data_IF_173249655542
#
_entry.id   IF_173249655542
#
_cell.length_a   1.000
_cell.length_b   1.000
_cell.length_c   1.000
_cell.angle_alpha   90.00
_cell.angle_beta   90.00
_cell.angle_gamma   90.00
#
_symmetry.space_group_name_H-M   'P 1'
#
loop_
_entity.id
_entity.type
_entity.pdbx_description
1 polymer ?
#
# COMPACT_ATOMS: atom_id res chain seq x y z
N UNK A 1 0.21 -31.02 29.28
CA UNK A 1 -1.32 -31.42 28.63
C UNK A 1 -2.69 -31.18 29.82
N UNK A 2 -2.32 -31.76 31.21
CA UNK A 2 -3.70 -32.01 32.02
C UNK A 2 -4.15 -31.02 32.35
N UNK A 3 -2.78 -29.65 32.60
CA UNK A 3 -3.66 -28.21 33.30
C UNK A 3 -4.49 -27.12 32.45
N UNK A 4 -3.97 -27.42 30.72
CA UNK A 4 -5.10 -26.94 29.57
C UNK A 4 -6.06 -27.81 29.94
N UNK A 5 -6.28 -28.89 29.78
CA UNK A 5 -7.68 -29.84 29.56
C UNK A 5 -8.58 -29.31 31.16
N UNK A 6 -7.89 -29.24 32.26
CA UNK A 6 -8.44 -28.62 33.13
C UNK A 6 -9.43 -27.58 33.24
N UNK A 7 -8.58 -26.10 32.99
CA UNK A 7 -8.62 -24.95 32.49
C UNK A 7 -10.06 -24.93 31.73
N UNK A 8 -9.70 -25.45 30.50
CA UNK A 8 -11.05 -25.81 29.61
C UNK A 8 -12.26 -26.39 30.22
N UNK A 9 -11.95 -27.52 30.75
CA UNK A 9 -13.42 -28.40 31.49
C UNK A 9 -14.25 -27.18 32.53
N UNK A 10 -13.06 -26.06 33.03
CA UNK A 10 -13.65 -25.65 34.19
C UNK A 10 -14.75 -24.16 33.45
N UNK A 11 -14.03 -23.52 32.11
CA UNK A 11 -14.58 -22.83 31.18
C UNK A 11 -16.11 -23.40 31.18
N UNK A 12 -15.96 -24.17 30.27
CA UNK A 12 -17.25 -25.45 29.67
C UNK A 12 -18.42 -25.20 31.12
N UNK A 13 -17.70 -26.44 32.31
CA UNK A 13 -18.73 -26.14 33.30
C UNK A 13 -19.38 -24.58 33.56
N UNK A 14 -18.48 -23.23 33.34
CA UNK A 14 -18.94 -21.91 34.34
C UNK A 14 -20.12 -21.48 33.03
N UNK A 15 -19.96 -22.10 31.73
CA UNK A 15 -20.76 -21.68 30.91
C UNK A 15 -22.05 -22.27 31.08
N UNK A 16 -22.14 -23.47 31.06
CA UNK A 16 -23.23 -24.42 31.33
C UNK A 16 -23.98 -24.15 32.50
N UNK A 17 -22.96 -24.09 33.47
CA UNK A 17 -24.50 -23.17 34.73
C UNK A 17 -24.20 -21.80 34.58
N UNK A 18 -24.14 -20.89 34.24
CA UNK A 18 -24.47 -19.79 33.65
C UNK A 18 -25.61 -20.05 32.67
N UNK A 19 -26.04 -20.89 31.80
CA UNK A 19 -27.07 -20.71 30.82
C UNK A 19 -28.11 -21.65 31.64
N UNK A 20 -27.64 -22.25 32.75
CA UNK A 20 -29.15 -23.12 33.22
C UNK A 20 -29.50 -22.17 34.30
N UNK A 21 -28.53 -21.19 35.22
CA UNK A 21 -29.11 -20.15 35.78
C UNK A 21 -30.28 -19.39 35.33
N UNK A 22 -30.04 -18.86 34.59
CA UNK A 22 -30.90 -17.98 33.43
C UNK A 22 -32.51 -18.72 32.60
N UNK A 23 -32.32 -20.04 32.73
CA UNK A 23 -33.86 -20.93 32.20
C UNK A 23 -34.44 -20.88 33.95
N UNK A 24 -33.96 -20.89 35.05
CA UNK A 24 -34.77 -20.71 36.51
C UNK A 24 -34.76 -20.21 37.27
N UNK A 25 -35.60 -19.11 36.84
CA UNK A 25 -35.99 -18.16 37.64
C UNK A 25 -37.40 -18.32 38.00
N UNK A 26 -38.50 -18.23 39.11
CA UNK A 26 -39.68 -18.68 39.49
C UNK A 26 -40.15 -17.59 38.90
N UNK A 27 -41.71 -17.62 38.16
CA UNK A 27 -42.52 -16.82 38.80
C UNK A 27 -43.00 -16.32 39.74
N UNK A 28 -42.71 -14.73 40.06
CA UNK A 28 -44.04 -14.40 41.58
C UNK A 28 -45.06 -14.56 41.08
N UNK A 29 -46.19 -14.98 41.74
CA UNK A 29 -47.61 -15.50 41.51
C UNK A 29 -47.97 -14.43 42.34
N UNK A 30 -48.16 -13.14 41.81
CA UNK A 30 -49.04 -12.29 42.48
C UNK A 30 -50.60 -12.28 42.30
N UNK A 31 -51.34 -11.88 43.38
CA UNK A 31 -52.84 -12.48 43.50
C UNK A 31 -53.42 -11.67 42.27
N UNK A 32 -54.34 -11.89 42.12
CA UNK A 32 -55.65 -11.22 41.41
C UNK A 32 -56.48 -10.34 42.05
N UNK A 33 -55.82 -8.47 41.25
CA UNK A 33 -56.78 -7.45 41.72
C UNK A 33 -57.49 -6.97 40.52
N UNK A 34 -58.79 -6.78 40.00
CA UNK A 34 -59.96 -6.55 38.98
C UNK A 34 -58.81 -5.39 38.09
N UNK A 35 -59.78 -5.61 37.02
CA UNK A 35 -58.95 -4.92 35.36
C UNK A 35 -59.77 -3.03 35.83
N UNK A 36 -58.63 -2.46 36.11
CA UNK A 36 -58.22 -1.07 35.74
C UNK A 36 -57.81 -1.22 33.82
N UNK A 37 -58.46 -0.20 33.13
CA UNK A 37 -58.27 -0.08 31.80
C UNK A 37 -56.77 0.02 31.17
N UNK A 38 -56.14 -1.08 30.51
CA UNK A 38 -55.11 -0.73 30.16
C UNK A 38 -54.92 0.20 28.83
N UNK A 39 -53.89 1.01 29.33
CA UNK A 39 -53.60 2.00 28.20
C UNK A 39 -52.89 1.26 26.92
N UNK A 40 -53.43 1.84 25.89
CA UNK A 40 -53.72 0.81 24.84
C UNK A 40 -51.91 1.23 24.18
N UNK A 41 -50.88 1.25 24.87
CA UNK A 41 -49.54 1.86 24.23
C UNK A 41 -48.61 0.84 24.33
N UNK A 42 -47.97 0.06 23.73
CA UNK A 42 -47.05 -0.83 23.74
C UNK A 42 -45.63 0.47 24.28
N UNK A 43 -44.86 0.02 24.88
CA UNK A 43 -43.39 0.87 25.57
C UNK A 43 -42.80 1.20 24.56
N UNK A 44 -42.43 2.49 23.63
CA UNK A 44 -41.13 3.13 23.24
C UNK A 44 -40.24 2.68 24.01
N UNK A 45 -39.77 1.16 23.02
CA UNK A 45 -38.26 1.25 23.63
C UNK A 45 -37.46 2.12 22.46
N UNK A 46 -36.96 3.47 23.34
CA UNK A 46 -35.67 4.62 23.09
C UNK A 46 -34.96 3.52 22.36
N UNK A 47 -34.19 4.05 21.61
CA UNK A 47 -32.54 3.51 20.99
C UNK A 47 -32.02 4.24 21.76
N UNK A 48 -30.67 3.91 22.67
CA UNK A 48 -30.30 4.94 23.10
C UNK A 48 -28.79 5.10 22.01
N UNK A 49 -28.09 5.96 21.54
CA UNK A 49 -27.33 6.68 20.45
C UNK A 49 -26.46 5.08 20.75
N UNK A 50 -25.99 3.99 20.20
CA UNK A 50 -24.78 3.80 20.01
C UNK A 50 -23.93 4.50 18.91
N UNK A 51 -22.23 4.91 19.42
CA UNK A 51 -21.50 5.23 18.60
C UNK A 51 -20.39 4.81 18.42
N UNK A 52 -20.74 3.57 17.57
CA UNK A 52 -19.00 2.88 17.29
C UNK A 52 -18.66 3.43 16.42
N UNK A 53 -17.43 3.10 16.12
CA UNK A 53 -15.90 3.99 14.84
C UNK A 53 -15.81 2.51 14.57
N UNK A 54 -16.30 2.60 13.16
CA UNK A 54 -15.85 1.32 12.27
C UNK A 54 -14.66 1.18 11.40
N UNK A 55 -14.04 -0.38 11.23
CA UNK A 55 -12.62 0.24 10.47
C UNK A 55 -12.15 1.18 9.48
N UNK A 56 -13.16 1.63 9.08
CA UNK A 56 -13.51 2.49 7.45
C UNK A 56 -12.99 3.62 8.41
N UNK A 57 -12.63 3.86 9.54
CA UNK A 57 -12.44 5.57 10.28
C UNK A 57 -13.96 6.08 9.97
N UNK A 58 -15.15 5.88 9.71
CA UNK A 58 -16.44 6.05 9.83
C UNK A 58 -17.11 6.28 11.27
N UNK A 59 -17.44 7.12 11.84
CA UNK A 59 -18.76 7.14 13.11
C UNK A 59 -19.87 7.27 12.43
N UNK A 60 -20.27 5.75 13.36
CA UNK A 60 -22.01 5.39 13.36
C UNK A 60 -22.44 6.04 14.42
N UNK A 61 -23.26 6.51 13.83
CA UNK A 61 -24.71 6.58 15.26
C UNK A 61 -25.91 6.00 14.58
N UNK A 62 -26.36 5.18 14.91
CA UNK A 62 -27.40 4.04 15.11
C UNK A 62 -28.41 4.41 16.22
N UNK A 63 -29.84 4.87 15.79
CA UNK A 63 -30.85 4.77 16.47
C UNK A 63 -31.82 3.37 15.50
N UNK A 64 -32.57 2.79 17.12
CA UNK A 64 -33.31 2.51 16.43
C UNK A 64 -34.91 2.87 16.45
N UNK A 65 -35.91 3.14 15.89
CA UNK A 65 -37.41 3.75 16.22
C UNK A 65 -38.41 2.89 15.80
N UNK A 66 -38.89 2.64 16.83
CA UNK A 66 -40.26 1.98 16.41
C UNK A 66 -41.51 2.59 16.83
N UNK A 67 -42.06 3.35 15.90
CA UNK A 67 -43.45 3.99 16.13
C UNK A 67 -44.37 3.01 15.96
N UNK A 68 -45.91 3.26 15.94
CA UNK A 68 -46.98 2.11 16.22
C UNK A 68 -47.20 1.92 14.68
N UNK A 69 -47.18 0.74 14.24
CA UNK A 69 -48.19 0.66 12.32
C UNK A 69 -49.25 0.13 12.86
N UNK A 70 -49.63 -0.51 11.44
CA UNK A 70 -50.77 -1.37 11.30
C UNK A 70 -50.96 -2.84 11.79
N UNK A 71 -51.50 -3.68 11.27
CA UNK A 71 -51.30 -5.15 11.53
C UNK A 71 -50.44 -5.54 10.38
N UNK A 72 -49.65 -6.46 11.21
CA UNK A 72 -48.46 -7.20 10.38
C UNK A 72 -48.30 -7.80 8.79
N UNK A 73 -49.86 -7.80 8.52
CA UNK A 73 -49.76 -8.31 6.99
C UNK A 73 -50.10 -7.01 6.26
N UNK A 74 -50.53 -5.61 6.61
CA UNK A 74 -50.28 -5.00 6.15
C UNK A 74 -48.93 -4.62 6.20
N UNK A 75 -48.35 -4.35 6.79
CA UNK A 75 -46.71 -3.65 7.52
C UNK A 75 -45.87 -4.40 6.32
N UNK A 76 -46.15 -6.12 6.36
CA UNK A 76 -44.81 -6.38 5.52
C UNK A 76 -45.06 -6.09 4.37
N UNK A 77 -46.31 -5.34 3.63
CA UNK A 77 -46.05 -5.06 2.34
C UNK A 77 -45.68 -4.21 1.88
N UNK A 78 -45.92 -2.93 2.61
CA UNK A 78 -45.18 -1.79 2.82
C UNK A 78 -44.07 -1.24 2.94
N UNK A 79 -42.96 -1.31 1.88
CA UNK A 79 -41.77 -0.90 1.76
C UNK A 79 -41.01 -0.05 2.86
N UNK A 80 -41.85 0.91 3.49
CA UNK A 80 -41.39 1.98 4.40
C UNK A 80 -41.73 1.51 6.16
N UNK A 81 -42.36 0.37 6.24
CA UNK A 81 -42.09 -0.30 7.47
C UNK A 81 -40.89 -0.71 8.06
N UNK A 82 -40.21 -1.24 7.19
CA UNK A 82 -38.91 -1.86 7.86
C UNK A 82 -37.91 -0.97 6.20
N UNK A 83 -37.42 0.32 7.18
CA UNK A 83 -36.19 1.10 6.94
C UNK A 83 -34.88 1.12 7.38
N UNK A 84 -33.81 1.47 6.44
CA UNK A 84 -33.07 1.95 7.36
C UNK A 84 -32.27 3.07 6.92
N UNK A 85 -31.98 4.42 6.86
CA UNK A 85 -31.65 5.55 6.46
C UNK A 85 -30.37 5.66 6.77
N UNK A 86 -29.52 5.74 5.40
CA UNK A 86 -27.99 6.17 5.46
C UNK A 86 -27.47 7.57 4.94
N UNK A 87 -26.93 8.38 5.98
CA UNK A 87 -26.90 9.52 5.54
C UNK A 87 -25.06 9.83 6.11
N UNK A 88 -24.11 9.98 4.74
CA UNK A 88 -22.59 10.14 5.01
C UNK A 88 -22.48 11.82 4.74
N UNK A 89 -21.91 12.49 5.82
CA UNK A 89 -21.29 13.59 5.91
C UNK A 89 -19.51 13.81 5.76
N UNK A 90 -19.75 13.81 4.26
CA UNK A 90 -17.77 14.01 4.01
C UNK A 90 -17.75 15.84 3.67
N UNK A 91 -16.70 15.91 4.26
CA UNK A 91 -15.70 17.74 3.75
C UNK A 91 -15.49 17.42 2.87
N UNK A 92 -15.08 18.70 1.98
CA UNK A 92 -14.57 18.58 1.03
C UNK A 92 -13.63 19.02 1.12
N UNK A 93 -11.54 18.81 1.24
CA UNK A 93 -11.18 19.91 1.41
C UNK A 93 -10.35 21.10 0.47
N UNK A 94 -10.40 22.14 0.70
CA UNK A 94 -9.55 22.92 -0.05
C UNK A 94 -7.97 23.04 0.04
N UNK A 95 -7.33 22.99 -1.46
CA UNK A 95 -6.30 22.98 -1.67
C UNK A 95 -5.23 23.93 -1.18
N UNK A 96 -4.08 23.84 -0.81
CA UNK A 96 -2.92 25.01 -0.77
C UNK A 96 -2.58 25.01 -1.79
N UNK A 97 -2.01 26.50 -1.91
CA UNK A 97 -1.84 27.28 -3.08
C UNK A 97 -0.95 28.29 -2.92
N UNK A 98 -0.61 28.48 -1.93
CA UNK A 98 0.85 29.34 -1.85
C UNK A 98 1.87 29.05 -1.10
N UNK A 99 2.98 29.38 -1.41
CA UNK A 99 4.33 28.60 -0.61
C UNK A 99 4.50 28.56 0.90
N UNK A 100 3.72 29.37 1.64
CA UNK A 100 3.42 29.70 2.91
C UNK A 100 2.38 28.60 3.43
N UNK A 101 1.21 28.22 2.68
CA UNK A 101 0.34 27.01 2.69
C UNK A 101 1.07 25.36 2.46
N UNK A 102 2.06 25.60 1.85
CA UNK A 102 2.82 24.12 1.21
C UNK A 102 3.34 24.64 2.49
N UNK A 103 4.34 25.22 3.01
CA UNK A 103 5.02 25.53 4.07
C UNK A 103 4.40 24.87 5.53
N UNK A 104 3.50 24.76 5.67
CA UNK A 104 2.35 24.51 7.12
C UNK A 104 2.95 22.58 6.90
N UNK A 105 2.80 22.33 5.98
CA UNK A 105 2.70 20.57 5.47
C UNK A 105 4.09 20.12 5.74
N UNK A 106 5.03 20.61 4.56
CA UNK A 106 6.53 20.65 4.52
C UNK A 106 7.23 21.57 5.03
N UNK A 107 7.33 22.32 5.55
CA UNK A 107 8.18 23.09 6.41
C UNK A 107 9.41 23.67 5.70
N UNK A 108 10.42 22.80 5.61
CA UNK A 108 11.72 22.36 4.31
C UNK A 108 11.31 23.05 3.12
N UNK A 109 10.63 22.77 2.73
CA UNK A 109 10.28 22.59 1.16
C UNK A 109 10.40 24.31 0.62
N UNK A 110 10.23 25.28 0.78
CA UNK A 110 10.56 26.47 0.59
C UNK A 110 12.49 26.74 0.69
N UNK A 111 12.89 26.06 1.17
CA UNK A 111 14.15 26.23 1.54
C UNK A 111 15.03 25.06 0.65
N UNK A 112 14.35 24.11 0.33
CA UNK A 112 14.85 22.95 -0.35
C UNK A 112 14.83 23.36 -2.00
N UNK A 113 13.68 24.00 -2.84
CA UNK A 113 13.51 24.54 -3.64
C UNK A 113 12.65 25.36 -3.89
N UNK A 114 13.48 26.34 -3.53
CA UNK A 114 13.27 27.85 -3.46
C UNK A 114 13.09 28.70 -4.87
N UNK A 115 13.36 27.89 -5.70
CA UNK A 115 12.61 28.41 -7.11
C UNK A 115 10.87 27.94 -7.36
N UNK A 116 10.29 27.49 -6.37
CA UNK A 116 8.62 26.64 -6.29
C UNK A 116 8.16 27.81 -6.03
N UNK A 117 8.62 29.39 -5.47
CA UNK A 117 8.11 30.88 -5.15
C UNK A 117 7.76 31.33 -6.06
N UNK A 118 8.56 31.11 -7.15
CA UNK A 118 8.68 32.02 -8.29
C UNK A 118 7.43 31.16 -9.74
N UNK A 119 6.98 29.76 -9.41
CA UNK A 119 6.96 29.42 -10.10
C UNK A 119 4.73 29.28 -9.82
N UNK A 120 4.72 29.88 -8.69
CA UNK A 120 3.20 29.90 -8.10
C UNK A 120 2.29 30.65 -9.10
N UNK A 121 1.74 30.73 -9.51
CA UNK A 121 0.79 31.86 -10.12
C UNK A 121 -0.17 32.01 -9.17
N UNK A 122 -1.52 33.27 -9.56
CA UNK A 122 -2.70 33.47 -8.88
C UNK A 122 -3.61 32.61 -8.36
N UNK A 123 -3.66 31.17 -9.49
CA UNK A 123 -4.61 30.42 -9.45
C UNK A 123 -3.74 29.27 -9.54
N UNK A 124 -2.95 28.70 -8.87
CA UNK A 124 -2.38 27.65 -9.10
C UNK A 124 -2.66 26.43 -9.79
N UNK A 125 -3.86 25.88 -9.00
CA UNK A 125 -4.72 24.83 -8.86
C UNK A 125 -4.63 24.12 -9.82
N UNK A 126 -4.51 22.96 -10.22
CA UNK A 126 -4.92 21.71 -11.35
C UNK A 126 -6.07 21.52 -11.31
N UNK A 127 -7.13 21.56 -12.51
CA UNK A 127 -8.20 20.76 -13.02
C UNK A 127 -8.48 18.94 -11.96
N UNK A 128 -6.99 18.59 -11.92
CA UNK A 128 -7.24 17.45 -11.43
C UNK A 128 -7.07 17.20 -9.87
N UNK A 129 -7.40 18.54 -9.53
CA UNK A 129 -7.62 17.96 -7.80
C UNK A 129 -9.17 18.33 -7.55
N UNK A 130 -9.92 18.44 -8.26
CA UNK A 130 -11.34 18.71 -8.28
C UNK A 130 -11.80 17.35 -8.98
N UNK A 131 -11.41 16.98 -10.30
CA UNK A 131 -11.33 15.10 -10.47
C UNK A 131 -10.94 14.01 -9.92
N UNK A 132 -10.21 14.78 -8.92
CA UNK A 132 -9.62 13.33 -7.87
C UNK A 132 -10.92 13.52 -7.11
N UNK A 133 -11.41 14.54 -6.26
CA UNK A 133 -12.34 14.68 -5.52
C UNK A 133 -13.87 14.16 -5.69
N UNK A 134 -13.81 14.69 -7.28
CA UNK A 134 -15.37 14.32 -7.66
C UNK A 134 -15.31 12.50 -8.02
N UNK A 135 -14.38 12.07 -8.17
CA UNK A 135 -14.02 10.56 -8.25
C UNK A 135 -14.31 9.98 -7.21
N UNK A 136 -13.85 10.35 -5.68
CA UNK A 136 -13.94 9.96 -4.62
C UNK A 136 -15.66 10.07 -3.72
N UNK A 137 -15.59 11.54 -4.29
CA UNK A 137 -17.41 11.50 -3.97
C UNK A 137 -18.19 10.28 -5.00
N UNK A 138 -18.48 10.17 -6.31
CA UNK A 138 -18.88 9.12 -7.22
C UNK A 138 -18.79 7.32 -6.07
N UNK A 139 -17.43 7.52 -5.47
CA UNK A 139 -17.39 6.09 -5.60
C UNK A 139 -17.80 5.70 -3.82
N UNK A 140 -17.79 7.19 -2.26
CA UNK A 140 -18.87 7.24 -1.31
C UNK A 140 -20.42 7.27 -2.24
N UNK A 141 -20.81 7.20 -2.96
CA UNK A 141 -21.63 7.24 -3.61
C UNK A 141 -22.95 5.79 -3.89
N UNK A 142 -21.49 5.65 -4.79
CA UNK A 142 -22.19 4.44 -5.20
C UNK A 142 -21.95 3.01 -4.36
N UNK A 143 -21.28 3.23 -3.18
CA UNK A 143 -20.60 2.25 -2.16
C UNK A 143 -21.50 2.17 -0.64
N UNK A 144 -22.17 3.52 -1.08
CA UNK A 144 -22.94 4.05 0.46
C UNK A 144 -23.78 2.73 1.18
N UNK A 145 -24.16 1.76 0.61
CA UNK A 145 -25.15 0.55 1.12
C UNK A 145 -24.38 -0.20 1.49
N UNK A 146 -22.78 -0.65 1.29
CA UNK A 146 -21.66 -1.27 1.15
C UNK A 146 -20.77 -0.84 2.06
N UNK A 147 -20.84 -0.35 3.15
CA UNK A 147 -20.00 0.01 4.13
C UNK A 147 -18.59 -0.57 4.34
N UNK A 148 -18.75 -1.70 3.78
CA UNK A 148 -17.53 -2.47 3.97
C UNK A 148 -16.67 -2.29 2.83
N UNK A 149 -17.28 -1.94 1.44
CA UNK A 149 -16.27 -0.82 0.37
C UNK A 149 -16.04 0.37 0.35
N UNK A 150 -17.06 0.96 1.90
CA UNK A 150 -16.83 2.43 1.51
C UNK A 150 -15.55 3.41 2.03
N UNK A 151 -14.87 3.85 0.96
CA UNK A 151 -13.79 4.57 1.40
C UNK A 151 -13.49 5.03 2.49
N UNK A 152 -11.98 4.32 2.74
CA UNK A 152 -12.05 4.82 4.15
C UNK A 152 -11.25 6.26 4.31
N UNK A 153 -11.85 7.19 5.43
CA UNK A 153 -11.29 8.35 6.07
C UNK A 153 -9.67 8.63 5.65
N UNK A 154 -8.97 7.33 5.75
CA UNK A 154 -7.68 8.04 5.18
C UNK A 154 -7.68 8.01 3.65
N UNK A 155 -7.74 7.33 3.38
CA UNK A 155 -8.38 6.86 1.43
C UNK A 155 -8.89 8.58 1.05
N UNK A 156 -10.11 9.00 1.62
CA UNK A 156 -10.29 10.12 1.12
C UNK A 156 -10.17 11.56 1.29
N UNK A 157 -8.79 11.13 2.02
CA UNK A 157 -8.28 12.53 2.64
C UNK A 157 -6.90 12.43 2.49
N UNK A 158 -6.14 11.28 1.40
CA UNK A 158 -5.02 11.22 1.08
C UNK A 158 -3.97 12.43 0.06
N UNK A 159 -5.11 13.33 -0.05
CA UNK A 159 -4.11 14.62 -0.97
C UNK A 159 -4.89 16.20 -0.17
N UNK A 160 -3.66 16.57 -0.16
CA UNK A 160 -3.64 18.17 0.45
C UNK A 160 -3.49 18.79 -0.59
N UNK A 161 -3.21 18.90 -1.73
CA UNK A 161 -2.80 19.85 -2.68
C UNK A 161 -2.08 19.05 -3.94
N UNK A 162 -2.75 19.43 -5.82
CA UNK A 162 -2.61 19.41 -6.50
C UNK A 162 -2.23 20.34 -7.47
N UNK A 163 -0.97 21.19 -7.65
CA UNK A 163 -0.55 22.53 -8.05
C UNK A 163 -0.15 22.18 -10.03
N UNK A 164 -0.71 22.72 -11.00
CA UNK A 164 0.58 23.11 -12.37
C UNK A 164 0.84 24.19 -12.31
N UNK A 165 2.09 24.08 -12.77
CA UNK A 165 3.53 25.18 -12.00
C UNK A 165 3.61 25.26 -13.46
N UNK A 166 4.33 26.92 -13.66
CA UNK A 166 5.45 26.67 -15.02
C UNK A 166 6.50 27.97 -14.44
N UNK A 167 7.84 27.33 -14.43
CA UNK A 167 9.01 28.96 -14.38
C UNK A 167 8.55 29.53 -15.26
N UNK A 168 8.70 30.75 -15.10
CA UNK A 168 8.62 32.16 -15.60
C UNK A 168 9.48 32.29 -16.73
N UNK A 169 10.80 32.26 -16.58
CA UNK A 169 11.98 32.20 -17.35
C UNK A 169 12.83 31.33 -18.42
N UNK A 170 12.53 29.89 -17.76
CA UNK A 170 12.91 28.33 -18.96
C UNK A 170 11.46 27.60 -19.05
N UNK A 171 10.40 28.04 -18.62
CA UNK A 171 8.75 27.62 -19.09
C UNK A 171 8.79 26.22 -18.89
N UNK A 172 9.77 25.50 -17.83
CA UNK A 172 9.55 24.52 -17.78
C UNK A 172 8.25 24.30 -16.22
N UNK A 173 7.76 23.74 -17.15
CA UNK A 173 6.31 22.61 -16.74
C UNK A 173 6.41 22.07 -15.30
N UNK A 174 5.54 21.74 -14.16
CA UNK A 174 5.79 20.76 -13.61
C UNK A 174 4.22 20.41 -12.78
N UNK A 175 4.16 19.43 -12.39
CA UNK A 175 2.63 18.67 -11.79
C UNK A 175 3.34 18.60 -10.15
N UNK A 176 2.90 19.18 -9.33
CA UNK A 176 3.29 19.19 -7.98
C UNK A 176 2.01 18.98 -7.11
N UNK A 177 2.25 17.97 -6.31
CA UNK A 177 0.88 17.21 -5.11
C UNK A 177 1.82 17.40 -3.82
N UNK A 178 1.06 17.44 -2.92
CA UNK A 178 1.38 16.95 -1.64
C UNK A 178 0.26 15.88 -1.30
N UNK A 179 0.64 14.73 -0.68
CA UNK A 179 -0.14 13.56 -0.06
C UNK A 179 1.00 12.89 0.93
N UNK A 180 0.24 11.77 0.85
CA UNK A 180 0.45 10.81 1.92
C UNK A 180 1.88 10.09 1.53
N UNK A 181 2.15 8.64 1.50
CA UNK A 181 2.80 7.67 0.72
C UNK A 181 2.37 6.50 1.25
N UNK A 182 2.01 6.22 -0.04
CA UNK A 182 1.42 4.21 -0.14
C UNK A 182 2.47 3.91 -0.64
N UNK A 183 2.45 2.20 -0.48
CA UNK A 183 3.83 1.39 -1.46
C UNK A 183 3.08 0.78 -2.60
N UNK A 184 3.98 1.22 -3.87
CA UNK A 184 3.75 -0.01 -4.82
C UNK A 184 4.87 -0.73 -4.75
N UNK A 185 4.68 -2.21 -4.45
CA UNK A 185 5.47 -3.18 -4.51
C UNK A 185 5.77 -4.44 -5.91
N UNK A 186 5.21 -3.50 -6.75
CA UNK A 186 4.56 -4.37 -8.05
C UNK A 186 5.37 -4.06 -8.99
N UNK A 187 5.84 -5.32 -10.65
CA UNK A 187 6.59 -5.15 -11.39
C UNK A 187 7.52 -6.39 -10.87
N UNK A 188 8.11 -6.66 -12.81
CA UNK A 188 8.88 -7.55 -12.59
C UNK A 188 9.91 -7.76 -13.74
N UNK A 189 11.16 -8.11 -13.49
CA UNK A 189 12.11 -8.27 -14.81
C UNK A 189 13.01 -9.51 -14.46
N UNK A 190 12.61 -10.65 -15.43
CA UNK A 190 13.51 -11.54 -15.36
C UNK A 190 14.91 -11.64 -15.92
N UNK A 191 15.28 -10.40 -16.73
CA UNK A 191 16.65 -10.55 -17.47
C UNK A 191 17.60 -9.83 -16.14
N UNK A 192 16.86 -8.87 -14.94
CA UNK A 192 17.77 -8.01 -14.14
C UNK A 192 17.79 -8.88 -12.81
N UNK A 193 16.32 -9.75 -12.68
CA UNK A 193 16.07 -10.47 -11.12
C UNK A 193 15.28 -11.90 -11.37
N UNK A 194 15.72 -12.83 -11.86
CA UNK A 194 15.24 -14.01 -12.41
C UNK A 194 14.48 -14.61 -11.24
N UNK A 195 14.38 -14.74 -9.96
CA UNK A 195 13.71 -15.38 -8.20
C UNK A 195 12.49 -14.28 -8.57
N UNK A 196 11.61 -14.42 -8.39
CA UNK A 196 10.46 -13.78 -7.58
C UNK A 196 10.39 -13.80 -6.25
N UNK A 197 9.73 -12.37 -5.86
CA UNK A 197 9.25 -12.46 -4.47
C UNK A 197 8.15 -12.59 -4.18
N UNK A 198 7.88 -13.81 -3.39
CA UNK A 198 6.56 -14.55 -3.15
C UNK A 198 5.57 -13.16 -3.35
N UNK A 199 4.80 -13.17 -4.30
CA UNK A 199 3.50 -12.98 -4.77
C UNK A 199 2.30 -12.79 -3.64
N UNK A 200 2.18 -11.33 -3.02
CA UNK A 200 0.50 -10.91 -2.29
C UNK A 200 0.14 -10.88 -2.75
N UNK A 201 -1.50 -11.05 -1.96
CA UNK A 201 -2.74 -10.59 -2.91
C UNK A 201 -2.77 -9.84 -3.96
N UNK A 202 -2.31 -8.69 -2.94
CA UNK A 202 -2.45 -7.76 -4.37
C UNK A 202 -1.75 -7.06 -5.27
N UNK A 203 0.04 -7.75 -4.71
CA UNK A 203 1.17 -7.92 -5.98
C UNK A 203 0.66 -8.22 -7.60
N UNK A 204 0.64 -7.12 -8.70
CA UNK A 204 1.42 -6.94 -10.05
C UNK A 204 2.56 -7.46 -10.40
N UNK A 205 2.95 -8.41 -11.21
CA UNK A 205 4.14 -8.84 -12.09
C UNK A 205 4.51 -6.91 -12.79
N UNK A 206 3.46 -6.25 -12.84
CA UNK A 206 3.55 -5.94 -14.51
C UNK A 206 3.63 -4.20 -13.59
N UNK A 207 3.86 -3.13 -14.38
CA UNK A 207 4.06 -1.63 -13.80
C UNK A 207 3.40 -1.14 -15.33
N UNK A 208 2.96 0.19 -15.47
CA UNK A 208 2.99 0.44 -16.65
C UNK A 208 4.17 1.24 -17.61
N UNK A 209 5.18 1.52 -16.98
CA UNK A 209 6.54 1.44 -17.40
C UNK A 209 7.16 -0.26 -17.74
N UNK A 210 7.15 -0.08 -19.09
CA UNK A 210 7.59 -1.06 -19.65
C UNK A 210 8.31 -1.24 -21.06
N UNK A 211 9.57 -2.64 -20.90
CA UNK A 211 10.34 -2.64 -22.28
C UNK A 211 10.08 -4.23 -23.02
N UNK A 212 10.83 -4.13 -24.03
CA UNK A 212 11.05 -5.59 -24.56
C UNK A 212 12.04 -6.13 -23.58
N UNK A 213 12.01 -7.52 -23.56
CA UNK A 213 13.28 -8.54 -23.00
C UNK A 213 14.14 -8.56 -23.81
N UNK A 214 15.19 -8.39 -22.91
CA UNK A 214 16.48 -9.27 -24.01
C UNK A 214 16.83 -10.55 -23.54
N UNK A 215 16.44 -11.17 -22.97
CA UNK A 215 16.83 -12.93 -23.17
C UNK A 215 15.26 -13.89 -23.05
N UNK A 216 15.19 -14.98 -23.35
CA UNK A 216 14.57 -15.63 -23.35
C UNK A 216 14.03 -16.20 -21.74
N UNK A 217 14.64 -15.94 -21.06
CA UNK A 217 14.24 -16.07 -19.61
C UNK A 217 12.72 -15.87 -19.30
N UNK A 218 11.69 -16.78 -19.07
CA UNK A 218 10.64 -16.92 -18.53
C UNK A 218 11.04 -16.42 -17.42
N UNK A 219 8.87 -15.24 -17.25
CA UNK A 219 9.00 -14.02 -16.34
C UNK A 219 8.81 -15.53 -15.41
N UNK A 220 8.99 -15.00 -14.00
CA UNK A 220 8.72 -15.46 -12.64
C UNK A 220 7.43 -15.63 -12.04
N UNK A 221 6.55 -15.26 -12.86
CA UNK A 221 5.23 -15.13 -12.72
C UNK A 221 4.25 -15.63 -13.53
N UNK A 222 4.85 -15.95 -14.61
CA UNK A 222 4.02 -16.44 -15.79
C UNK A 222 3.43 -17.80 -15.30
N UNK A 223 4.13 -18.75 -15.33
CA UNK A 223 3.18 -19.93 -14.36
C UNK A 223 1.70 -19.58 -13.80
N UNK A 224 2.43 -19.19 -12.68
CA UNK A 224 1.22 -18.47 -12.10
C UNK A 224 -0.11 -17.82 -12.60
N UNK A 225 0.17 -16.85 -13.39
CA UNK A 225 -0.85 -16.43 -14.74
C UNK A 225 -1.24 -17.54 -15.68
N UNK A 226 -0.58 -18.34 -16.25
CA UNK A 226 -1.12 -19.56 -16.80
C UNK A 226 -2.24 -20.57 -15.81
N UNK A 227 -1.47 -20.78 -15.08
CA UNK A 227 -2.84 -21.86 -14.28
C UNK A 227 -3.90 -21.14 -13.84
N UNK A 228 -3.75 -19.20 -13.54
CA UNK A 228 -5.04 -18.81 -13.48
C UNK A 228 -6.00 -18.73 -14.26
N UNK A 229 -5.75 -18.77 -15.96
CA UNK A 229 -5.99 -18.58 -17.05
C UNK A 229 -7.14 -20.22 -17.35
N UNK A 230 -6.02 -21.28 -16.85
CA UNK A 230 -6.40 -22.57 -17.35
C UNK A 230 -7.98 -23.03 -16.74
N UNK A 231 -7.67 -22.22 -15.00
CA UNK A 231 -8.39 -22.45 -14.22
C UNK A 231 -9.74 -21.87 -14.50
N UNK A 232 -9.70 -20.48 -14.97
CA UNK A 232 -11.22 -19.48 -15.33
C UNK A 232 -11.57 -20.15 -16.35
N UNK A 233 -10.56 -20.24 -17.51
CA UNK A 233 -11.42 -21.24 -18.96
C UNK A 233 -11.92 -22.36 -18.40
N UNK A 234 -11.68 -23.46 -17.72
CA UNK A 234 -12.13 -24.55 -17.27
C UNK A 234 -13.41 -23.96 -16.27
N UNK A 235 -13.38 -23.22 -15.44
CA UNK A 235 -14.88 -22.59 -14.80
C UNK A 235 -15.81 -22.07 -15.96
N UNK A 236 -15.32 -21.32 -16.66
CA UNK A 236 -15.90 -20.67 -17.86
C UNK A 236 -16.97 -21.72 -18.51
N UNK A 237 -15.94 -22.99 -18.88
CA UNK A 237 -16.48 -23.82 -20.21
C UNK A 237 -18.18 -25.14 -18.90
N UNK A 238 -17.74 -24.86 -17.68
CA UNK A 238 -18.98 -25.19 -17.04
C UNK A 238 -20.30 -24.99 -17.21
N UNK A 239 -21.33 -26.09 -17.60
CA UNK A 239 -22.90 -25.78 -17.59
C UNK A 239 -22.91 -25.38 -16.60
N UNK A 240 -22.68 -25.57 -15.05
CA UNK A 240 -23.47 -25.24 -14.17
C UNK A 240 -23.26 -23.84 -13.89
N UNK A 241 -22.22 -23.07 -14.28
CA UNK A 241 -21.92 -21.25 -14.02
C UNK A 241 -22.91 -20.53 -14.39
N UNK A 242 -23.40 -19.67 -13.53
CA UNK A 242 -24.31 -18.54 -13.94
C UNK A 242 -24.11 -17.59 -15.21
N UNK A 243 -24.96 -16.95 -15.43
CA UNK A 243 -24.67 -15.90 -16.84
C UNK A 243 -24.20 -15.01 -16.00
N UNK A 244 -24.00 -14.26 -14.97
CA UNK A 244 -23.64 -13.15 -13.93
C UNK A 244 -22.16 -13.64 -14.22
N UNK A 245 -21.90 -14.60 -13.80
CA UNK A 245 -20.08 -15.28 -13.54
C UNK A 245 -19.15 -15.36 -14.44
N UNK A 246 -20.51 -16.08 -15.92
CA UNK A 246 -19.93 -16.09 -17.09
C UNK A 246 -19.20 -14.55 -17.57
N UNK A 247 -20.33 -13.55 -17.36
CA UNK A 247 -19.88 -12.42 -17.55
C UNK A 247 -18.70 -11.90 -16.83
N UNK A 248 -18.20 -12.06 -15.89
CA UNK A 248 -17.23 -11.82 -14.97
C UNK A 248 -16.08 -12.70 -15.34
N UNK A 249 -16.31 -13.76 -16.18
CA UNK A 249 -14.96 -14.78 -15.97
C UNK A 249 -14.94 -14.16 -17.75
N UNK A 250 -15.47 -13.90 -18.56
CA UNK A 250 -15.27 -13.54 -19.43
C UNK A 250 -13.96 -12.05 -19.66
N UNK A 251 -14.51 -11.09 -19.11
CA UNK A 251 -13.93 -10.29 -18.75
C UNK A 251 -12.12 -10.38 -18.14
N UNK A 252 -12.53 -11.22 -17.00
CA UNK A 252 -11.02 -11.72 -16.49
C UNK A 252 -10.13 -12.79 -17.33
N UNK A 253 -11.06 -13.42 -18.31
CA UNK A 253 -9.87 -14.05 -19.06
C UNK A 253 -9.31 -12.98 -20.21
N UNK A 254 -10.23 -11.98 -20.83
CA UNK A 254 -8.85 -10.87 -21.27
C UNK A 254 -8.23 -10.70 -20.72
N UNK A 255 -8.04 -10.46 -19.62
CA UNK A 255 -7.24 -9.75 -18.69
C UNK A 255 -6.24 -10.73 -18.41
N UNK A 256 -6.32 -11.74 -18.36
CA UNK A 256 -5.25 -12.78 -18.23
C UNK A 256 -4.68 -13.36 -19.46
N UNK A 257 -5.24 -12.86 -20.51
CA UNK A 257 -4.59 -13.28 -21.71
C UNK A 257 -3.77 -11.94 -21.92
N UNK A 258 -4.05 -10.84 -21.94
CA UNK A 258 -3.52 -9.92 -21.77
C UNK A 258 -2.02 -9.49 -21.07
N UNK A 259 -2.40 -10.10 -19.81
CA UNK A 259 -1.01 -9.91 -18.75
C UNK A 259 -0.36 -11.20 -19.05
N UNK A 260 -1.02 -12.49 -19.63
CA UNK A 260 0.38 -13.52 -19.98
C UNK A 260 1.11 -12.84 -21.27
N UNK A 261 0.68 -11.97 -22.51
CA UNK A 261 1.33 -11.93 -23.57
C UNK A 261 2.17 -10.52 -23.27
N UNK A 262 1.97 -9.54 -22.44
CA UNK A 262 2.80 -8.98 -21.68
C UNK A 262 4.05 -9.26 -20.86
N UNK A 263 3.82 -10.61 -19.82
CA UNK A 263 4.62 -11.14 -19.13
C UNK A 263 5.94 -11.66 -19.70
N UNK A 264 5.41 -12.42 -21.43
CA UNK A 264 6.01 -12.74 -22.00
C UNK A 264 6.67 -11.88 -22.92
N UNK A 265 6.42 -10.97 -23.19
CA UNK A 265 7.28 -10.05 -24.37
C UNK A 265 7.77 -8.80 -23.48
N UNK A 266 7.68 -8.08 -22.37
CA UNK A 266 8.32 -7.41 -21.71
C UNK A 266 8.91 -7.36 -20.47
N UNK A 267 9.54 -6.63 -19.73
CA UNK A 267 10.17 -6.51 -18.56
C UNK A 267 9.62 -5.22 -18.25
N UNK A 268 9.55 -5.30 -16.78
CA UNK A 268 8.80 -3.90 -16.05
C UNK A 268 10.08 -3.09 -14.94
N UNK A 269 9.62 -2.09 -14.20
CA UNK A 269 9.82 -1.76 -13.24
C UNK A 269 10.15 -2.49 -12.30
N UNK A 270 10.75 -3.26 -11.02
CA UNK A 270 10.52 -3.60 -9.70
C UNK A 270 10.40 -2.84 -8.47
N UNK A 271 9.05 -2.73 -8.03
CA UNK A 271 8.85 -2.18 -6.93
C UNK A 271 10.03 -1.87 -5.89
N UNK A 272 11.01 -3.20 -5.74
CA UNK A 272 11.61 -3.14 -4.69
C UNK A 272 12.92 -2.51 -5.11
N UNK A 273 13.62 -2.37 -5.84
CA UNK A 273 14.38 -2.16 -6.89
C UNK A 273 14.95 -0.60 -7.50
N UNK A 274 13.12 -0.46 -8.32
CA UNK A 274 13.63 0.87 -9.00
C UNK A 274 12.95 2.23 -8.50
N UNK A 275 13.37 3.13 -8.46
CA UNK A 275 12.58 4.45 -7.84
C UNK A 275 12.04 5.02 -8.61
N UNK A 276 10.59 4.95 -7.99
CA UNK A 276 9.29 5.42 -8.80
C UNK A 276 7.90 5.51 -8.47
N UNK A 277 7.47 6.83 -8.84
CA UNK A 277 6.00 6.90 -8.62
C UNK A 277 4.93 6.30 -9.19
N UNK A 278 3.80 6.09 -8.58
CA UNK A 278 2.63 5.77 -9.12
C UNK A 278 1.67 7.28 -9.37
N UNK A 279 1.01 7.44 -10.43
CA UNK A 279 0.00 8.86 -10.46
C UNK A 279 -1.45 8.22 -11.13
N UNK A 280 -2.63 8.68 -10.52
CA UNK A 280 -3.49 8.11 -11.08
C UNK A 280 -4.54 8.36 -12.03
N UNK A 281 -4.74 7.60 -13.20
CA UNK A 281 -5.21 7.29 -14.33
C UNK A 281 -5.33 8.44 -15.19
N UNK A 282 -6.32 9.26 -14.56
CA UNK A 282 -6.92 10.68 -14.33
C UNK A 282 -5.97 11.85 -14.92
N UNK A 283 -4.43 11.78 -13.66
CA UNK A 283 -4.03 12.34 -14.17
C UNK A 283 -2.70 12.38 -15.27
N UNK A 284 -3.00 11.04 -16.10
CA UNK A 284 -2.01 10.54 -16.99
C UNK A 284 -2.59 10.88 -18.64
N UNK A 285 -3.95 11.56 -18.21
CA UNK A 285 -4.25 11.90 -19.44
C UNK A 285 -4.16 13.69 -19.89
N UNK A 286 -5.05 13.77 -21.24
CA UNK A 286 -4.34 15.28 -21.54
C UNK A 286 -2.74 15.55 -21.78
N UNK A 287 -2.85 16.62 -22.83
CA UNK A 287 -1.44 16.99 -22.72
C UNK A 287 -0.51 17.72 -22.07
N UNK A 288 -0.92 18.08 -20.96
CA UNK A 288 0.07 18.29 -20.30
C UNK A 288 -0.07 17.64 -18.76
N UNK A 289 -0.76 16.10 -18.59
CA UNK A 289 -0.36 15.57 -17.80
C UNK A 289 0.52 14.39 -17.48
N UNK A 290 0.88 13.98 -16.55
CA UNK A 290 2.42 13.03 -16.39
C UNK A 290 1.93 11.59 -17.11
N UNK A 291 3.34 11.74 -17.75
CA UNK A 291 2.94 10.12 -18.61
C UNK A 291 4.06 9.45 -18.00
N UNK A 292 3.74 8.18 -18.21
CA UNK A 292 4.90 7.00 -18.09
C UNK A 292 6.34 7.46 -18.30
N UNK A 293 7.43 7.70 -17.55
CA UNK A 293 8.58 7.47 -17.64
C UNK A 293 9.08 9.16 -17.37
N UNK A 294 7.77 10.02 -17.30
CA UNK A 294 8.78 11.15 -17.32
C UNK A 294 9.10 11.14 -15.92
N UNK A 295 9.83 11.82 -15.80
CA UNK A 295 10.87 12.49 -14.95
C UNK A 295 10.80 12.62 -13.69
N UNK A 296 10.87 12.70 -11.89
CA UNK A 296 9.88 12.99 -11.17
C UNK A 296 11.08 13.32 -9.70
N UNK A 297 10.72 14.44 -8.96
CA UNK A 297 11.52 14.06 -7.40
C UNK A 297 10.24 14.05 -6.65
N UNK A 298 10.90 13.12 -5.39
CA UNK A 298 9.98 13.20 -4.45
C UNK A 298 10.80 13.88 -3.27
N UNK A 299 10.19 14.64 -2.10
CA UNK A 299 10.90 15.32 -1.45
C UNK A 299 10.10 14.87 0.10
N UNK A 300 11.06 14.73 0.91
CA UNK A 300 10.76 14.04 2.35
C UNK A 300 11.68 14.54 3.52
N UNK A 301 11.34 15.21 4.40
CA UNK A 301 12.25 16.07 5.54
C UNK A 301 12.93 16.88 4.84
N UNK A 302 13.99 16.45 4.61
CA UNK A 302 15.48 17.32 3.92
C UNK A 302 15.81 17.02 2.65
N UNK A 303 15.27 15.49 2.12
CA UNK A 303 15.91 14.74 1.16
C UNK A 303 14.77 14.76 -0.09
N UNK A 304 15.77 15.28 -1.32
CA UNK A 304 14.90 15.06 -2.30
C UNK A 304 15.16 13.70 -3.31
N UNK A 305 14.58 12.80 -3.69
CA UNK A 305 14.60 11.70 -3.89
C UNK A 305 14.40 11.42 -5.55
N UNK A 306 15.50 11.56 -6.01
CA UNK A 306 14.48 11.64 -8.00
C UNK A 306 14.26 9.80 -8.23
N UNK A 307 13.15 10.21 -9.36
CA UNK A 307 12.15 8.98 -9.97
C UNK A 307 11.56 8.55 -11.00
N UNK A 308 11.18 8.38 -11.21
CA UNK A 308 10.17 8.06 -12.68
C UNK A 308 8.61 8.15 -12.36
N UNK A 309 7.94 8.49 -13.23
CA UNK A 309 6.79 8.11 -13.55
C UNK A 309 6.46 6.73 -13.99
N UNK A 310 6.36 5.47 -13.07
CA UNK A 310 6.74 4.37 -13.38
C UNK A 310 5.03 3.42 -13.49
N UNK A 311 4.34 3.76 -12.84
CA UNK A 311 3.01 3.12 -12.70
C UNK A 311 1.65 4.63 -12.82
N UNK A 312 0.52 3.56 -13.39
CA UNK A 312 -0.67 4.11 -13.36
C UNK A 312 -1.83 3.45 -12.39
N UNK A 313 -1.85 4.06 -11.26
CA UNK A 313 -2.52 3.75 -10.40
C UNK A 313 -3.83 3.93 -10.58
N UNK A 314 -5.26 3.75 -9.64
CA UNK A 314 -6.75 4.13 -9.81
C UNK A 314 -7.09 5.69 -9.70
N UNK A 315 -8.00 5.95 -10.20
CA UNK A 315 -8.07 7.33 -9.87
C UNK A 315 -9.03 7.63 -8.99
N UNK A 316 -9.07 7.24 -7.70
CA UNK A 316 -9.43 7.76 -7.07
C UNK A 316 -8.43 7.76 -5.50
N UNK A 317 -6.71 7.06 -6.09
CA UNK A 317 -5.96 7.44 -4.76
C UNK A 317 -4.80 8.18 -5.23
N UNK A 318 -3.94 8.88 -4.55
CA UNK A 318 -2.64 9.26 -5.10
C UNK A 318 -1.66 9.20 -3.63
N UNK A 319 -0.19 9.39 -4.21
CA UNK A 319 0.77 9.45 -3.23
C UNK A 319 0.67 8.04 -2.90
N UNK A 320 1.33 7.62 -4.26
CA UNK A 320 2.24 6.30 -4.47
C UNK A 320 3.71 6.38 -4.92
N UNK A 321 4.18 5.43 -4.15
CA UNK A 321 5.74 5.29 -4.97
C UNK A 321 5.89 3.95 -4.69
N UNK A 322 7.39 3.53 -5.40
CA UNK A 322 7.62 2.23 -4.86
C UNK A 322 8.37 1.50 -3.82
N UNK A 323 8.54 0.15 -3.21
CA UNK A 323 8.78 0.61 -1.84
C UNK A 323 10.52 0.51 -1.74
N UNK A 324 11.13 0.72 -3.06
CA UNK A 324 12.24 1.44 -2.79
C UNK A 324 12.35 2.60 -2.42
N UNK A 325 11.66 3.48 -2.48
CA UNK A 325 11.63 4.63 -1.91
C UNK A 325 10.81 4.65 -0.53
N UNK A 326 9.90 4.22 -0.49
CA UNK A 326 9.35 3.55 0.94
C UNK A 326 10.28 3.05 1.81
N UNK A 327 11.25 2.03 1.14
CA UNK A 327 12.34 1.73 2.73
C UNK A 327 13.44 2.66 2.70
N UNK A 328 13.91 3.57 1.83
CA UNK A 328 14.92 4.94 2.07
C UNK A 328 13.80 5.37 3.45
N UNK A 329 12.58 5.84 3.08
CA UNK A 329 12.34 6.90 3.88
C UNK A 329 11.99 6.42 5.55
N UNK A 330 11.37 4.89 5.27
CA UNK A 330 11.29 3.98 6.86
C UNK A 330 11.80 2.31 6.44
N UNK A 331 12.52 2.26 6.91
CA UNK A 331 13.53 0.78 6.63
C UNK A 331 12.19 -0.13 7.06
N UNK A 332 10.86 0.21 7.93
CA UNK A 332 10.13 -0.95 8.17
C UNK A 332 9.06 -0.83 7.23
N UNK A 333 9.10 -0.02 6.12
CA UNK A 333 8.18 -0.01 4.99
C UNK A 333 8.11 -1.72 4.18
N UNK A 334 6.58 -1.90 3.90
CA UNK A 334 6.48 -3.40 3.47
C UNK A 334 5.71 -2.95 2.63
N UNK A 335 5.12 -3.50 1.56
CA UNK A 335 3.92 -3.82 0.75
C UNK A 335 2.47 -3.27 1.60
N UNK A 336 2.57 -3.73 2.60
CA UNK A 336 1.53 -3.39 3.35
C UNK A 336 1.32 -2.89 4.65
N UNK A 337 2.98 -2.24 5.18
CA UNK A 337 2.86 -1.14 5.83
C UNK A 337 3.89 0.11 5.58
N UNK A 338 2.94 1.64 5.42
CA UNK A 338 3.20 2.17 4.86
C UNK A 338 4.31 3.23 5.38
N UNK A 339 5.27 4.16 4.62
CA UNK A 339 5.99 4.78 5.13
C UNK A 339 5.86 6.11 5.97
N UNK A 340 4.66 6.84 5.24
CA UNK A 340 4.55 8.32 6.24
C UNK A 340 2.79 7.95 5.71
N UNK A 341 1.95 7.88 6.41
CA UNK A 341 0.34 7.87 7.22
C UNK A 341 0.40 9.70 7.01
N UNK A 342 1.21 10.58 6.96
CA UNK A 342 0.54 11.79 7.12
C UNK A 342 0.65 12.87 5.60
N UNK A 343 0.09 13.99 5.21
CA UNK A 343 -0.13 14.58 3.67
C UNK A 343 1.57 15.30 3.47
N UNK A 344 2.81 14.96 4.19
CA UNK A 344 3.76 15.54 4.41
C UNK A 344 5.04 15.03 3.08
N UNK A 345 4.48 13.92 2.11
CA UNK A 345 5.11 14.03 0.87
C UNK A 345 5.30 14.83 -0.29
N UNK A 346 5.91 15.46 -0.42
CA UNK A 346 5.86 16.29 -1.64
C UNK A 346 6.06 15.76 -2.96
N UNK A 347 5.59 15.51 -4.55
CA UNK A 347 5.61 14.81 -5.29
C UNK A 347 5.78 15.84 -6.58
N UNK A 348 7.12 16.05 -7.09
CA UNK A 348 7.27 16.86 -8.67
C UNK A 348 7.61 16.30 -9.76
N UNK A 349 6.88 16.23 -10.25
CA UNK A 349 6.47 15.69 -12.09
C UNK A 349 7.27 16.59 -12.86
N UNK A 350 7.49 16.21 -13.75
CA UNK A 350 7.89 17.21 -15.02
C UNK A 350 7.66 16.69 -15.89
N UNK A 351 6.48 17.02 -16.32
CA UNK A 351 5.57 16.61 -17.84
C UNK A 351 6.29 16.43 -19.05
N UNK A 352 6.31 15.48 -19.93
CA UNK A 352 7.01 15.63 -21.20
C UNK A 352 8.15 15.50 -21.14
N UNK A 353 9.08 14.61 -20.37
CA UNK A 353 10.69 14.56 -20.23
C UNK A 353 10.90 12.86 -19.97
N UNK A 354 9.87 11.87 -20.61
CA UNK A 354 10.35 11.13 -20.65
C UNK A 354 11.04 10.62 -21.87
N UNK A 355 12.28 9.98 -21.92
CA UNK A 355 13.12 9.18 -22.47
C UNK A 355 12.27 8.16 -23.22
N UNK A 356 12.33 8.05 -25.08
CA UNK A 356 11.93 6.72 -25.68
C UNK A 356 13.26 6.47 -26.33
N UNK A 357 13.50 5.09 -26.81
CA UNK A 357 12.40 3.64 -25.97
C UNK A 357 12.86 3.47 -24.97
N UNK A 358 12.00 3.11 -23.88
CA UNK A 358 12.21 2.68 -22.54
C UNK A 358 12.90 1.30 -22.33
N UNK A 359 13.76 1.20 -21.27
CA UNK A 359 14.66 0.31 -21.28
C UNK A 359 14.68 -0.06 -19.64
N UNK A 360 15.48 -0.84 -19.03
CA UNK A 360 15.49 -0.96 -17.71
C UNK A 360 16.14 0.54 -17.38
N UNK A 361 15.88 0.99 -15.94
CA UNK A 361 16.22 2.19 -14.94
C UNK A 361 18.00 2.20 -15.14
N UNK A 362 18.18 3.38 -15.66
CA UNK A 362 19.47 3.19 -14.99
C UNK A 362 19.75 4.61 -14.14
N UNK A 363 19.98 4.49 -13.13
CA UNK A 363 19.86 4.99 -11.34
C UNK A 363 21.07 6.46 -11.62
N UNK A 364 21.93 6.50 -12.44
CA UNK A 364 22.86 7.25 -12.52
C UNK A 364 22.18 8.70 -13.72
N UNK A 365 21.10 8.03 -14.60
CA UNK A 365 20.91 8.99 -15.30
C UNK A 365 19.66 9.66 -14.60
N UNK A 366 18.69 8.72 -13.95
CA UNK A 366 17.77 9.02 -13.76
C UNK A 366 18.01 10.27 -12.68
N UNK A 367 18.86 9.94 -11.26
CA UNK A 367 19.23 11.38 -11.01
C UNK A 367 20.18 12.81 -11.69
N UNK A 368 20.84 12.51 -12.38
CA UNK A 368 21.42 13.66 -13.74
C UNK A 368 19.93 13.97 -14.31
N UNK A 369 19.51 13.56 -14.91
CA UNK A 369 17.79 13.89 -15.55
C UNK A 369 16.75 15.00 -14.64
N UNK A 370 16.92 14.05 -13.36
CA UNK A 370 15.94 15.03 -12.27
C UNK A 370 16.84 16.00 -11.95
N UNK A 371 17.91 16.10 -11.67
CA UNK A 371 18.83 17.59 -11.20
C UNK A 371 19.13 18.25 -12.42
N UNK A 372 19.02 18.27 -13.68
CA UNK A 372 18.79 18.96 -14.37
C UNK A 372 17.21 19.80 -14.70
N UNK A 373 16.07 19.19 -14.52
CA UNK A 373 14.96 19.68 -14.47
C UNK A 373 14.80 20.66 -13.21
N UNK A 374 15.18 19.78 -12.28
CA UNK A 374 15.31 20.90 -10.81
C UNK A 374 16.30 21.68 -10.92
N UNK A 375 17.31 21.99 -11.57
CA UNK A 375 18.16 23.65 -11.98
C UNK A 375 17.39 24.19 -13.08
N UNK A 376 16.34 23.79 -13.80
CA UNK A 376 15.29 24.98 -14.37
C UNK A 376 14.50 25.27 -14.28
N UNK A 377 14.14 25.48 -12.90
CA UNK A 377 13.53 25.67 -12.05
C UNK A 377 13.80 26.30 -10.36
N UNK A 378 15.10 26.92 -10.96
CA UNK A 378 15.88 27.52 -9.61
C UNK A 378 16.84 26.69 -9.38
N UNK A 379 16.87 25.08 -8.91
CA UNK A 379 17.60 24.48 -8.17
C UNK A 379 16.91 23.77 -6.90
N UNK A 380 18.33 23.08 -6.25
CA UNK A 380 18.15 22.39 -5.16
C UNK A 380 19.01 22.49 -4.33
N UNK A 381 19.02 22.88 -2.90
CA UNK A 381 19.86 23.61 -2.12
C UNK A 381 20.70 22.34 -1.46
N UNK A 382 20.22 20.88 -1.61
CA UNK A 382 21.22 19.83 -1.56
C UNK A 382 21.02 19.22 -2.67
N UNK A 383 21.72 18.26 -2.82
CA UNK A 383 22.40 17.09 -3.43
C UNK A 383 21.03 16.36 -4.08
N UNK A 384 20.58 16.16 -4.91
CA UNK A 384 19.38 14.69 -5.15
C UNK A 384 20.33 13.55 -4.67
N UNK A 385 19.51 12.52 -4.07
CA UNK A 385 19.65 11.17 -3.64
C UNK A 385 20.53 10.80 -4.73
N UNK A 386 21.59 9.86 -4.09
CA UNK A 386 22.05 9.13 -5.49
C UNK A 386 21.61 7.58 -4.85
N UNK A 387 21.38 6.91 -5.66
CA UNK A 387 20.98 5.43 -6.01
C UNK A 387 21.66 4.38 -5.96
N UNK A 388 21.58 3.40 -4.97
CA UNK A 388 22.98 2.27 -5.22
C UNK A 388 22.09 1.15 -5.85
N UNK A 389 23.42 0.75 -7.20
CA UNK A 389 22.75 -0.38 -7.91
C UNK A 389 22.78 -1.21 -6.79
N UNK A 390 21.42 -2.03 -6.16
CA UNK A 390 21.27 -3.17 -5.39
C UNK A 390 20.88 -4.72 -5.69
N UNK A 391 21.08 -4.74 -7.37
CA UNK A 391 20.82 -6.00 -8.21
C UNK A 391 22.09 -6.69 -8.53
N UNK A 392 22.20 -7.71 -7.60
CA UNK A 392 23.08 -8.67 -7.87
C UNK A 392 23.68 -9.04 -9.20
N UNK A 393 24.90 -8.92 -9.24
CA UNK A 393 25.50 -9.04 -10.65
C UNK A 393 25.36 -10.30 -11.14
N UNK A 394 25.21 -10.69 -12.61
CA UNK A 394 24.83 -11.82 -12.88
C UNK A 394 26.07 -12.55 -12.71
N UNK A 395 25.51 -14.39 -12.18
CA UNK A 395 26.90 -15.49 -11.91
C UNK A 395 27.66 -14.72 -13.26
N UNK A 396 28.81 -15.06 -12.90
CA UNK A 396 30.08 -15.21 -13.65
C UNK A 396 30.00 -16.55 -13.96
N UNK A 397 29.95 -16.66 -15.78
CA UNK A 397 29.81 -18.03 -16.10
C UNK A 397 31.42 -18.72 -15.65
N UNK A 398 31.27 -19.94 -14.74
CA UNK A 398 32.25 -20.88 -14.45
C UNK A 398 33.26 -20.93 -15.74
N UNK A 399 34.34 -21.05 -15.66
CA UNK A 399 35.17 -21.22 -16.79
C UNK A 399 34.73 -23.17 -17.45
N UNK A 400 34.17 -23.11 -18.51
CA UNK A 400 34.26 -24.34 -18.84
C UNK A 400 35.79 -24.84 -19.14
N UNK A 401 35.93 -25.89 -17.85
CA UNK A 401 37.23 -26.51 -18.20
C UNK A 401 38.13 -26.96 -19.61
N UNK A 402 39.17 -26.23 -20.18
CA UNK A 402 39.28 -26.56 -21.17
C UNK A 402 39.75 -28.25 -21.41
N UNK A 403 39.23 -29.01 -22.93
CA UNK A 403 39.40 -30.19 -22.56
C UNK A 403 41.29 -30.25 -22.76
N UNK A 404 41.46 -31.22 -21.67
CA UNK A 404 42.97 -31.42 -21.59
C UNK A 404 43.31 -32.90 -23.01
N UNK A 405 44.67 -32.45 -23.51
CA UNK A 405 44.25 -33.39 -24.57
C UNK A 405 44.86 -34.93 -24.21
N UNK A 406 44.35 -35.69 -24.76
CA UNK A 406 43.78 -36.93 -24.46
C UNK A 406 45.17 -38.21 -24.73
N UNK A 407 46.10 -38.37 -23.96
CA UNK A 407 47.43 -39.41 -23.93
C UNK A 407 46.85 -40.39 -24.46
N UNK A 408 47.40 -41.08 -25.56
CA UNK A 408 46.83 -42.23 -26.39
C UNK A 408 47.63 -43.37 -25.21
N UNK A 409 46.70 -44.31 -25.37
CA UNK A 409 47.61 -45.64 -24.84
C UNK A 409 48.40 -46.80 -25.33
N UNK A 410 49.33 -46.86 -24.86
CA UNK A 410 49.99 -48.46 -25.59
C UNK A 410 50.28 -49.21 -24.07
N UNK A 411 50.62 -50.78 -24.61
CA UNK A 411 50.39 -51.49 -22.92
C UNK A 411 51.89 -52.25 -22.81
N UNK A 412 51.50 -52.99 -21.33
CA UNK A 412 52.17 -53.15 -20.71
C UNK A 412 52.89 -54.94 -20.85
N UNK A 413 53.52 -55.06 -19.64
CA UNK A 413 53.47 -55.80 -19.23
C UNK A 413 53.76 -55.85 -17.58
N UNK A 414 53.94 -56.72 -16.89
CA UNK A 414 54.41 -57.35 -15.82
C UNK A 414 54.31 -57.15 -13.95
N UNK A 415 53.05 -57.99 -13.45
CA UNK A 415 52.58 -58.67 -12.60
C UNK A 415 53.27 -58.47 -11.33
N UNK A 416 52.21 -58.80 -10.02
CA UNK A 416 52.28 -58.90 -8.63
C UNK A 416 51.80 -57.64 -7.87
N UNK A 417 51.25 -57.63 -6.93
CA UNK A 417 50.34 -58.38 -5.89
C UNK A 417 49.10 -57.79 -5.19
N UNK A 418 47.96 -58.43 -4.34
CA UNK A 418 47.31 -57.99 -4.15
C UNK A 418 47.16 -57.55 -2.44
N UNK A 419 45.77 -57.56 -1.81
CA UNK A 419 44.96 -56.17 -1.79
C UNK A 419 45.15 -55.62 -0.26
N UNK A 420 44.43 -54.58 0.27
CA UNK A 420 43.52 -54.62 1.21
C UNK A 420 43.03 -53.14 1.17
N UNK A 421 41.25 -53.88 1.80
CA UNK A 421 40.28 -52.62 2.82
C UNK A 421 39.77 -51.83 2.03
N UNK A 422 37.95 -51.59 1.94
CA UNK A 422 37.27 -50.79 2.56
C UNK A 422 37.37 -51.00 4.11
N UNK A 423 36.83 -49.44 4.51
CA UNK A 423 35.27 -48.75 3.95
C UNK A 423 34.95 -47.11 4.75
N UNK A 424 33.72 -47.17 4.09
CA UNK A 424 32.99 -45.75 4.22
C UNK A 424 33.30 -45.15 5.51
N UNK A 425 33.05 -43.57 5.58
CA UNK A 425 31.96 -43.12 6.14
C UNK A 425 32.50 -42.36 7.11
N UNK A 426 32.02 -41.23 7.68
CA UNK A 426 31.52 -40.54 8.97
C UNK A 426 31.75 -38.67 9.15
N UNK A 427 30.85 -37.94 9.09
CA UNK A 427 30.65 -36.56 9.64
C UNK A 427 31.59 -35.58 9.58
N UNK A 428 31.50 -34.19 9.30
CA UNK A 428 30.34 -33.61 9.87
C UNK A 428 30.49 -32.13 9.63
N UNK A 429 29.19 -31.41 9.60
CA UNK A 429 29.56 -29.73 9.93
C UNK A 429 29.93 -28.95 10.42
N UNK A 430 30.53 -27.69 10.35
CA UNK A 430 31.13 -26.95 11.40
C UNK A 430 30.31 -25.72 11.25
N UNK A 431 29.79 -25.30 13.05
CA UNK A 431 29.61 -24.34 13.30
C UNK A 431 30.46 -23.42 13.90
N UNK A 432 30.94 -22.02 14.59
CA UNK A 432 31.62 -21.37 14.93
C UNK A 432 30.69 -20.82 16.23
N UNK A 433 31.42 -20.84 17.52
CA UNK A 433 30.58 -20.23 18.64
C UNK A 433 31.77 -19.08 19.26
N UNK A 434 31.45 -18.06 19.66
CA UNK A 434 32.11 -16.88 20.39
C UNK A 434 32.74 -17.36 21.45
N UNK A 435 33.66 -16.87 21.76
CA UNK A 435 33.76 -15.90 22.84
C UNK A 435 34.57 -15.00 23.26
N UNK A 436 34.83 -14.05 24.48
CA UNK A 436 34.70 -12.68 24.64
C UNK A 436 35.74 -11.93 25.16
N UNK A 437 35.70 -10.60 25.74
CA UNK A 437 35.72 -9.91 27.10
C UNK A 437 34.63 -8.75 27.55
N UNK A 438 35.27 -9.22 29.02
CA UNK A 438 35.13 -8.62 30.23
C UNK A 438 34.04 -7.51 31.22
N UNK A 439 33.48 -7.76 32.03
CA UNK A 439 33.25 -6.44 32.70
C UNK A 439 33.78 -5.60 33.44
N UNK A 440 33.35 -4.37 33.79
CA UNK A 440 33.34 -3.98 34.96
C UNK A 440 31.93 -2.50 35.17
N UNK A 441 31.56 -2.61 36.08
CA UNK A 441 30.66 -2.15 37.10
C UNK A 441 30.69 -1.98 38.51
N UNK A 442 30.45 -0.64 39.02
CA UNK A 442 30.37 -0.83 40.20
C UNK A 442 28.84 0.25 40.06
N UNK A 443 28.28 -0.04 41.96
CA UNK A 443 26.38 0.44 41.65
C UNK A 443 26.54 1.38 42.48
N UNK A 444 25.40 1.23 43.39
CA UNK A 444 24.49 2.99 43.61
C UNK A 444 24.32 3.57 44.51
N UNK A 445 23.69 5.20 44.44
CA UNK A 445 22.65 5.78 44.92
C UNK A 445 23.36 7.20 45.33
N UNK A 446 22.45 8.06 45.00
CA UNK A 446 21.61 9.19 46.07
C UNK A 446 20.90 9.93 45.19
N UNK A 447 19.65 10.24 45.68
CA UNK A 447 18.75 11.81 45.22
C UNK A 447 19.45 12.78 46.24
N UNK A 448 18.39 14.03 45.75
CA UNK A 448 18.89 15.26 44.70
C UNK A 448 19.40 16.16 45.23
N UNK A 449 19.03 17.66 44.93
CA UNK A 449 18.02 18.61 45.53
C UNK A 449 17.11 19.41 44.49
N UNK A 450 16.01 19.93 44.70
CA UNK A 450 15.03 20.67 44.54
C UNK A 450 16.04 22.77 44.00
N UNK A 451 15.26 23.08 42.75
CA UNK A 451 15.27 24.61 43.37
C UNK A 451 14.61 25.18 42.11
N UNK A 452 13.98 26.35 42.19
CA UNK A 452 12.40 26.28 42.12
C UNK A 452 11.88 27.09 40.56
N UNK A 453 10.41 27.06 41.13
CA UNK A 453 9.64 27.30 39.91
C UNK A 453 9.63 29.03 40.06
N UNK A 454 9.06 29.58 38.87
CA UNK A 454 8.39 30.89 38.38
C UNK A 454 7.75 30.76 36.98
N UNK A 455 6.50 30.49 37.28
CA UNK A 455 5.55 31.00 36.25
C UNK A 455 5.53 32.34 36.21
N UNK A 456 4.66 33.00 35.31
CA UNK A 456 4.80 34.49 35.03
C UNK A 456 3.02 33.96 34.42
N UNK A 457 2.38 35.09 35.03
CA UNK A 457 0.95 34.89 35.75
C UNK A 457 0.22 36.03 33.54
N UNK A 458 -0.92 35.92 33.25
CA UNK A 458 -1.48 36.45 31.97
C UNK A 458 -2.11 37.96 32.77
N UNK A 459 -1.94 38.76 31.81
CA UNK A 459 -3.23 39.81 32.36
C UNK A 459 -4.01 40.17 31.56
N UNK A 460 -5.22 40.72 31.65
CA UNK A 460 -6.18 40.52 30.71
C UNK A 460 -6.18 41.31 29.12
N UNK A 461 -6.94 41.14 28.48
CA UNK A 461 -7.47 41.92 27.31
C UNK A 461 -8.80 42.80 27.64
N UNK A 462 -8.74 44.25 27.03
CA UNK A 462 -9.73 44.53 26.13
C UNK A 462 -9.44 44.10 24.54
#
# INVERSE_FOLDING_TARGET
MLLLAAIFLAIVYRWISLERLQRFAPAEVTATRSPGPTPNRPPVIGGRLDTAKLFNGITLHATVETPPGADATTERVDPQSYVVDLKLQARLPSPNKTIEELAKISPQLPTLLPGLSAMLSPDPVSPLYAQLYQTKVKMLQENLARLDLLLSRHNFYDCQTVLQLQHPQSHRKALLLQADMDVDADGSDADRIPIGNGATANFKPFTSYRWPKKTPAPNPYLTAVEDRLKRAEAEYALKTTTPERKRELRTGLTQLRDQMTALTKFSFLIGATDPYIVVPGAFARGRDGAKVGDYAVVVFATVVYPAIVGDIGPNDKVGEASLRIAKEINPLATPNNRPVSDLKVTYLIFPGTADAPFGPPDLDKIQARCQKFVDEIGGATVPLHHWANIIPPPPTPTPTPSPSPTSTSSPAPGTSAIPSASPSATFAFPIPSLSPPSFESPSPAQSPPLIPTTSPLAPPTP
#
